data_IF_175423744097
#
_entry.id   IF_175423744097
#
_cell.length_a   1.000
_cell.length_b   1.000
_cell.length_c   1.000
_cell.angle_alpha   90.00
_cell.angle_beta   90.00
_cell.angle_gamma   90.00
#
_symmetry.space_group_name_H-M   'P 1'
#
loop_
_entity.id
_entity.type
_entity.pdbx_description
1 polymer ?
#
# COMPACT_ATOMS: atom_id res chain seq x y z
N UNK A 1 6.75 16.15 -12.00
CA UNK A 1 8.19 15.69 -11.81
C UNK A 1 8.19 15.14 -13.26
N UNK A 2 9.92 15.20 -13.70
CA UNK A 2 10.40 14.87 -15.03
C UNK A 2 12.06 14.29 -14.66
N UNK A 3 12.14 13.04 -14.42
CA UNK A 3 12.88 11.96 -14.54
C UNK A 3 13.28 10.94 -15.66
N UNK A 4 14.66 11.24 -16.02
CA UNK A 4 15.29 10.41 -16.90
C UNK A 4 15.68 9.13 -16.26
N UNK A 5 15.47 7.76 -17.17
CA UNK A 5 15.81 6.79 -16.87
C UNK A 5 16.19 5.66 -17.83
N UNK A 6 17.10 4.74 -17.37
CA UNK A 6 17.80 3.78 -18.52
C UNK A 6 17.28 2.81 -18.48
N UNK A 7 16.50 1.88 -19.59
CA UNK A 7 15.75 0.92 -19.81
C UNK A 7 16.89 0.47 -21.15
N UNK A 8 16.48 -1.32 -21.18
CA UNK A 8 17.22 -2.06 -22.12
C UNK A 8 15.92 -2.03 -23.73
N UNK A 9 17.28 -1.55 -24.50
CA UNK A 9 16.87 -1.18 -26.23
C UNK A 9 15.24 -1.85 -26.50
N UNK A 10 15.20 -3.02 -26.03
CA UNK A 10 14.06 -4.18 -26.57
C UNK A 10 12.82 -3.25 -25.84
N UNK A 11 12.77 -3.17 -24.57
CA UNK A 11 11.40 -2.35 -23.95
C UNK A 11 11.43 -1.23 -24.50
N UNK A 12 12.36 0.04 -24.71
CA UNK A 12 12.03 0.80 -25.22
C UNK A 12 11.37 0.81 -26.75
N UNK A 13 11.73 -0.02 -27.62
CA UNK A 13 11.29 -0.58 -29.00
C UNK A 13 9.72 -1.14 -29.10
N UNK A 14 9.55 -1.87 -27.57
CA UNK A 14 8.63 -2.36 -27.44
C UNK A 14 7.10 -1.22 -26.94
N UNK A 15 7.30 -0.30 -26.83
CA UNK A 15 6.93 0.58 -25.65
C UNK A 15 6.25 1.78 -26.74
N UNK A 16 7.23 1.98 -27.72
CA UNK A 16 7.12 2.58 -28.83
C UNK A 16 6.31 2.06 -29.49
N UNK A 17 5.70 0.64 -30.13
CA UNK A 17 5.37 0.45 -30.73
C UNK A 17 3.65 0.39 -30.48
N UNK A 18 3.57 0.30 -28.93
CA UNK A 18 2.63 -0.28 -27.99
C UNK A 18 2.15 1.39 -28.16
N UNK A 19 2.74 2.50 -27.78
CA UNK A 19 2.48 3.74 -27.64
C UNK A 19 2.01 4.21 -29.27
N UNK A 20 2.97 3.98 -30.66
CA UNK A 20 2.23 4.19 -31.62
C UNK A 20 0.80 3.50 -31.43
N UNK A 21 0.30 2.58 -31.26
CA UNK A 21 -0.87 1.56 -32.04
C UNK A 21 -2.08 2.16 -30.65
N UNK A 22 -1.78 2.66 -29.58
CA UNK A 22 -2.77 3.24 -28.76
C UNK A 22 -2.75 4.63 -29.39
N UNK A 23 -1.91 5.16 -30.32
CA UNK A 23 -2.18 6.86 -29.96
C UNK A 23 -1.69 7.67 -28.87
N UNK A 24 -0.88 7.17 -27.91
CA UNK A 24 -0.51 7.53 -26.94
C UNK A 24 0.89 8.52 -26.75
N UNK A 25 0.98 9.59 -26.35
CA UNK A 25 2.29 10.10 -25.90
C UNK A 25 3.24 8.75 -25.12
N UNK A 26 4.68 8.95 -25.38
CA UNK A 26 5.40 8.13 -24.35
C UNK A 26 5.57 8.45 -22.98
N UNK A 27 5.43 9.54 -22.68
CA UNK A 27 5.27 9.84 -21.24
C UNK A 27 3.85 9.42 -20.90
N UNK A 28 2.72 9.32 -21.16
CA UNK A 28 1.66 8.66 -21.22
C UNK A 28 1.47 7.64 -20.48
N UNK A 29 2.53 6.57 -21.73
CA UNK A 29 2.21 4.92 -21.66
C UNK A 29 3.02 4.68 -20.70
N UNK A 30 4.22 5.51 -19.88
CA UNK A 30 5.17 5.00 -18.87
C UNK A 30 4.57 5.34 -17.45
N UNK A 31 4.05 6.65 -17.65
CA UNK A 31 2.97 7.04 -16.58
C UNK A 31 2.01 6.01 -16.19
N UNK A 32 1.35 5.82 -17.12
CA UNK A 32 0.47 4.97 -16.97
C UNK A 32 0.43 3.19 -16.04
N UNK A 33 2.04 2.68 -17.20
CA UNK A 33 2.86 1.44 -16.89
C UNK A 33 3.34 1.55 -14.67
N UNK A 34 3.79 2.97 -14.72
CA UNK A 34 4.46 2.72 -13.34
C UNK A 34 3.31 2.77 -12.48
N UNK A 35 2.06 3.60 -12.67
CA UNK A 35 1.24 3.72 -11.68
C UNK A 35 0.45 2.42 -11.57
N UNK A 36 0.30 1.55 -12.46
CA UNK A 36 -0.40 -0.06 -12.77
C UNK A 36 0.41 -1.18 -12.08
N UNK A 37 1.87 -0.38 -11.87
CA UNK A 37 2.84 -1.17 -11.04
C UNK A 37 2.77 -1.21 -9.74
N UNK A 38 2.78 -0.16 -9.45
CA UNK A 38 2.66 0.45 -8.37
C UNK A 38 1.53 -0.30 -7.75
N UNK A 39 -0.10 0.30 -7.74
CA UNK A 39 -1.40 -0.39 -7.77
C UNK A 39 -0.95 -1.61 -7.38
N UNK A 40 -0.40 -3.05 -8.51
CA UNK A 40 -0.26 -4.26 -8.06
C UNK A 40 0.36 -4.38 -6.78
N UNK A 41 1.54 -3.43 -6.75
CA UNK A 41 1.90 -3.85 -5.25
C UNK A 41 1.90 -3.36 -3.87
N UNK A 42 0.34 -2.53 -4.27
CA UNK A 42 0.41 -1.64 -2.79
C UNK A 42 -0.87 -2.82 -2.06
N UNK A 43 -0.78 -4.39 -2.33
CA UNK A 43 -1.64 -4.57 -1.41
C UNK A 43 -0.93 -5.15 -0.19
N UNK A 44 0.22 -4.83 0.03
CA UNK A 44 0.91 -4.86 1.09
C UNK A 44 0.61 -3.57 1.76
N UNK A 45 0.45 -2.52 1.03
CA UNK A 45 0.28 -1.12 1.91
C UNK A 45 -0.83 -1.05 2.38
N UNK A 46 -2.20 -2.08 1.62
CA UNK A 46 -3.29 -1.80 2.33
C UNK A 46 -3.27 -2.71 3.72
N UNK A 47 -2.83 -4.21 3.43
CA UNK A 47 -2.54 -4.84 4.95
C UNK A 47 -1.79 -3.86 5.84
N UNK A 48 -0.54 -3.41 5.43
CA UNK A 48 -0.10 -2.75 6.70
C UNK A 48 -0.95 -1.58 6.82
N UNK A 49 -1.65 -0.47 6.02
CA UNK A 49 -2.45 0.06 6.50
C UNK A 49 -3.51 -0.27 7.67
N UNK A 50 -4.00 -1.44 7.49
CA UNK A 50 -4.94 -1.92 8.21
C UNK A 50 -4.21 -2.64 9.43
N UNK A 51 -3.48 -3.02 9.74
CA UNK A 51 -2.32 -3.79 10.61
C UNK A 51 -1.89 -1.75 11.50
N UNK A 52 -1.97 -0.65 11.51
CA UNK A 52 -2.00 -0.09 11.49
C UNK A 52 -2.85 0.80 12.08
N UNK A 53 -4.02 0.64 11.98
CA UNK A 53 -5.41 0.35 12.34
C UNK A 53 -5.73 -0.30 13.29
N UNK A 54 -5.62 -1.58 12.85
CA UNK A 54 -5.62 -2.64 14.13
C UNK A 54 -4.22 -2.00 15.48
N UNK A 55 -3.42 -2.16 15.28
CA UNK A 55 -2.26 -1.38 16.37
C UNK A 55 -2.92 -0.29 17.40
N UNK A 56 -3.28 1.03 16.79
CA UNK A 56 -4.07 2.27 16.82
C UNK A 56 -5.16 1.82 18.13
N UNK A 57 -5.69 0.92 17.76
CA UNK A 57 -7.17 0.23 18.21
C UNK A 57 -7.35 -0.34 19.30
N UNK A 58 -5.75 -1.65 19.59
CA UNK A 58 -5.77 -2.25 20.68
C UNK A 58 -4.97 -1.84 21.68
N UNK A 59 -4.15 -0.27 21.10
CA UNK A 59 -4.15 0.09 22.77
C UNK A 59 -4.92 1.11 23.47
N UNK A 60 -6.14 1.20 22.71
CA UNK A 60 -7.47 1.69 23.10
C UNK A 60 -8.14 0.62 24.07
N UNK A 61 -8.14 -0.78 23.79
CA UNK A 61 -8.94 -1.82 23.99
C UNK A 61 -7.91 -2.40 25.09
N UNK A 62 -6.64 -2.43 25.49
CA UNK A 62 -5.39 -2.82 26.31
C UNK A 62 -5.62 -2.04 27.99
N UNK A 63 -6.49 -0.58 28.12
CA UNK A 63 -6.58 0.10 28.97
C UNK A 63 -7.71 -0.40 29.46
N UNK A 64 -8.91 -0.31 28.66
CA UNK A 64 -10.29 -0.57 29.57
C UNK A 64 -9.96 -2.28 29.92
N UNK A 65 -9.50 -3.20 29.09
CA UNK A 65 -9.50 -4.27 29.32
C UNK A 65 -8.96 -4.76 30.74
N UNK A 66 -7.31 -4.53 31.02
CA UNK A 66 -6.37 -4.39 31.72
C UNK A 66 -7.49 -3.78 33.68
N UNK A 67 -8.50 -2.38 32.89
CA UNK A 67 -9.38 -2.17 34.14
C UNK A 67 -10.24 -2.51 34.83
N UNK A 68 -11.11 -3.29 33.69
CA UNK A 68 -12.27 -4.46 33.99
C UNK A 68 -11.59 -5.62 34.42
N UNK A 69 -10.41 -5.80 33.81
CA UNK A 69 -9.95 -7.12 35.18
C UNK A 69 -9.70 -7.26 36.34
N UNK A 70 -8.60 -6.08 36.45
CA UNK A 70 -8.44 -5.31 37.94
C UNK A 70 -9.69 -5.49 38.30
N UNK A 71 -10.72 -4.48 37.98
CA UNK A 71 -12.16 -4.51 38.77
C UNK A 71 -12.75 -5.75 39.00
N UNK A 72 -13.30 -6.51 38.31
CA UNK A 72 -13.62 -8.49 38.48
C UNK A 72 -12.76 -8.66 39.45
N UNK A 73 -11.21 -8.61 39.54
CA UNK A 73 -10.30 -9.48 40.20
C UNK A 73 -10.44 -9.17 41.35
N UNK A 74 -10.63 -7.60 41.74
CA UNK A 74 -11.46 -7.18 43.13
C UNK A 74 -12.56 -7.38 43.79
N UNK A 75 -13.22 -8.07 42.55
CA UNK A 75 -14.67 -8.79 43.21
C UNK A 75 -14.63 -9.94 43.74
N UNK A 76 -13.87 -10.89 42.83
CA UNK A 76 -13.99 -12.19 43.56
C UNK A 76 -13.31 -12.48 44.64
N UNK A 77 -13.77 -13.22 45.95
CA UNK A 77 -13.66 -13.29 47.18
C UNK A 77 -12.56 -14.77 46.44
N UNK A 78 -11.45 -14.96 47.02
CA UNK A 78 -10.34 -15.76 46.51
C UNK A 78 -10.84 -17.08 48.54
#
# INVERSE_FOLDING_TARGET
MKTAISIPDDVFADAERLARRLKKSRSQLYSRAVREYVARHSADEVTESLNAVVEETEAGYADFSTAAARRTLRKSEW
#
